data_IF_247356997579
#
_entry.id   IF_247356997579
#
_cell.length_a   1.000
_cell.length_b   1.000
_cell.length_c   1.000
_cell.angle_alpha   90.00
_cell.angle_beta   90.00
_cell.angle_gamma   90.00
#
_symmetry.space_group_name_H-M   'P 1'
#
loop_
_entity.id
_entity.type
_entity.pdbx_description
1 polymer ?
#
# COMPACT_ATOMS: atom_id res chain seq x y z
N UNK A 1 31.59 -40.80 26.27
CA UNK A 1 31.28 -39.26 27.48
C UNK A 1 31.55 -38.10 27.51
N UNK A 2 31.67 -36.83 27.28
CA UNK A 2 30.11 -36.75 26.42
C UNK A 2 30.23 -36.24 24.79
N UNK A 3 29.06 -36.36 24.40
CA UNK A 3 28.47 -35.77 23.17
C UNK A 3 27.89 -34.34 23.27
N UNK A 4 28.63 -33.59 22.44
CA UNK A 4 28.03 -32.55 22.41
C UNK A 4 28.12 -32.47 20.85
N UNK A 5 26.65 -32.30 20.29
CA UNK A 5 26.27 -32.07 18.44
C UNK A 5 26.06 -30.75 18.75
N UNK A 6 27.33 -30.00 17.13
CA UNK A 6 27.13 -29.17 16.24
C UNK A 6 28.31 -29.41 15.20
N UNK A 7 27.66 -29.89 14.06
CA UNK A 7 28.31 -30.28 12.73
C UNK A 7 28.69 -29.02 12.43
N UNK A 8 29.55 -28.19 12.80
CA UNK A 8 31.06 -27.82 11.23
C UNK A 8 32.00 -28.21 11.19
N UNK A 9 32.03 -29.18 10.18
CA UNK A 9 33.44 -29.89 9.75
C UNK A 9 34.01 -28.51 9.26
N UNK A 10 35.04 -27.86 10.06
CA UNK A 10 35.76 -26.84 9.72
C UNK A 10 36.95 -27.49 8.31
N UNK A 11 36.38 -27.41 7.73
CA UNK A 11 37.89 -27.71 6.08
C UNK A 11 38.71 -26.69 6.22
N UNK A 12 39.83 -27.14 6.94
CA UNK A 12 41.05 -26.07 6.96
C UNK A 12 41.84 -26.48 5.55
N UNK A 13 41.10 -25.59 4.46
CA UNK A 13 42.17 -26.05 3.45
C UNK A 13 43.25 -25.19 3.53
N UNK A 14 44.02 -25.77 3.50
CA UNK A 14 45.56 -25.47 3.43
C UNK A 14 45.97 -25.50 1.88
N UNK A 15 45.07 -23.71 1.47
CA UNK A 15 45.51 -24.04 0.02
C UNK A 15 46.88 -22.53 0.19
N UNK A 16 47.33 -22.98 -0.91
CA UNK A 16 48.87 -22.27 -1.71
C UNK A 16 48.40 -21.26 -1.35
N UNK A 17 49.61 -20.34 -1.27
CA UNK A 17 49.35 -18.63 -1.31
C UNK A 17 48.92 -18.34 -2.86
N UNK A 18 47.67 -17.76 -3.33
CA UNK A 18 47.62 -17.51 -4.78
C UNK A 18 46.16 -15.95 -4.82
N UNK A 19 47.22 -14.99 -4.62
CA UNK A 19 46.47 -13.67 -5.44
C UNK A 19 44.94 -13.94 -5.24
N UNK A 20 44.31 -13.61 -4.29
CA UNK A 20 42.95 -13.20 -4.34
C UNK A 20 42.92 -11.90 -4.30
N UNK A 21 41.59 -10.75 -5.06
CA UNK A 21 41.43 -9.52 -4.32
C UNK A 21 39.92 -10.03 -4.48
N UNK A 22 38.90 -9.13 -4.08
CA UNK A 22 37.53 -9.46 -3.57
C UNK A 22 36.57 -8.27 -3.08
N UNK A 23 35.74 -7.95 -3.58
CA UNK A 23 34.99 -7.11 -2.77
C UNK A 23 33.97 -8.23 -1.51
N UNK A 24 34.37 -7.84 -0.19
CA UNK A 24 33.82 -8.53 0.89
C UNK A 24 32.53 -8.08 1.64
N UNK A 25 32.59 -6.82 1.47
CA UNK A 25 31.55 -6.29 1.76
C UNK A 25 30.53 -5.46 0.78
N UNK A 26 29.52 -5.53 -0.12
CA UNK A 26 29.00 -5.38 -1.20
C UNK A 26 28.13 -4.09 -0.97
N UNK A 27 27.92 -3.25 -1.26
CA UNK A 27 26.93 -2.33 -1.46
C UNK A 27 25.64 -2.85 -1.57
N UNK A 28 24.83 -2.27 -0.78
CA UNK A 28 22.82 -2.59 -1.20
C UNK A 28 22.54 -1.31 -1.60
N UNK A 29 21.37 -1.94 -2.42
CA UNK A 29 20.58 -0.77 -2.72
C UNK A 29 19.81 0.25 -1.73
N UNK A 30 19.49 1.52 -2.20
CA UNK A 30 19.40 2.26 -1.31
C UNK A 30 18.14 2.80 -1.96
N UNK A 31 16.98 3.35 -1.23
CA UNK A 31 15.83 4.14 -1.56
C UNK A 31 15.74 5.38 -0.73
N UNK A 32 15.72 6.64 -0.96
CA UNK A 32 15.71 7.78 -0.62
C UNK A 32 14.73 8.80 -1.13
N UNK A 33 14.47 9.69 -0.37
CA UNK A 33 13.78 11.14 -0.37
C UNK A 33 14.51 11.94 -1.55
N UNK A 34 14.11 12.97 -2.08
CA UNK A 34 14.46 13.77 -2.65
C UNK A 34 15.11 14.69 -1.10
N UNK A 35 16.73 15.42 -1.45
CA UNK A 35 17.02 16.46 -0.55
C UNK A 35 18.01 15.23 0.56
N UNK A 36 17.59 14.16 0.82
CA UNK A 36 17.98 13.04 1.43
C UNK A 36 19.88 12.50 1.05
N UNK A 37 20.75 12.04 2.40
CA UNK A 37 22.08 11.58 1.47
C UNK A 37 21.63 9.49 1.71
N UNK A 38 22.13 9.51 0.80
CA UNK A 38 22.26 8.09 0.21
C UNK A 38 23.87 7.59 0.69
N UNK A 39 24.07 6.59 1.26
CA UNK A 39 25.50 6.21 1.40
C UNK A 39 25.37 4.37 1.04
N UNK A 40 26.47 4.54 0.13
CA UNK A 40 26.91 3.22 0.01
C UNK A 40 28.21 2.35 0.37
N UNK A 41 28.00 1.64 1.11
CA UNK A 41 29.38 1.03 1.97
C UNK A 41 29.87 -0.36 0.94
N UNK A 42 31.29 -0.29 1.60
CA UNK A 42 31.48 -1.69 0.70
C UNK A 42 33.09 -1.60 1.45
N UNK A 43 33.61 -3.23 1.35
CA UNK A 43 34.97 -3.88 1.58
C UNK A 43 35.82 -4.51 0.84
N UNK A 44 37.23 -3.63 0.56
CA UNK A 44 37.85 -4.75 -0.32
C UNK A 44 39.05 -5.35 0.50
N UNK A 45 39.26 -6.49 0.14
CA UNK A 45 40.35 -7.23 0.50
C UNK A 45 41.42 -7.77 -0.66
N UNK A 46 42.78 -7.55 -0.62
CA UNK A 46 43.55 -8.26 -1.71
C UNK A 46 44.94 -7.64 -1.48
N UNK A 47 45.90 -8.26 -2.07
CA UNK A 47 47.63 -7.97 -1.41
C UNK A 47 47.92 -7.83 -3.17
N UNK A 48 48.94 -6.45 -3.61
CA UNK A 48 48.72 -5.45 -2.93
C UNK A 48 46.80 -4.91 -3.01
N UNK A 49 46.48 -4.43 -2.01
CA UNK A 49 45.08 -3.67 -1.57
C UNK A 49 44.47 -2.91 -2.96
N UNK A 50 43.39 -3.23 -3.33
CA UNK A 50 42.20 -3.10 -4.49
C UNK A 50 42.34 -1.67 -4.45
N UNK A 51 42.57 -0.72 -5.37
CA UNK A 51 41.71 0.94 -5.43
C UNK A 51 40.55 0.63 -5.66
N UNK A 52 40.01 1.79 -5.54
CA UNK A 52 38.35 1.50 -5.74
C UNK A 52 37.74 2.53 -6.51
N UNK A 53 36.93 2.27 -7.76
CA UNK A 53 36.42 3.39 -8.52
C UNK A 53 35.01 2.89 -8.38
N UNK A 54 34.25 4.54 -8.58
CA UNK A 54 32.75 4.16 -8.95
C UNK A 54 32.24 4.67 -10.45
N UNK A 55 31.14 3.77 -10.53
CA UNK A 55 30.27 4.45 -12.17
C UNK A 55 28.76 4.19 -11.55
N UNK A 56 28.27 4.81 -12.44
CA UNK A 56 26.86 5.09 -12.33
C UNK A 56 26.79 5.19 -13.93
N UNK A 57 25.54 3.82 -14.00
CA UNK A 57 25.51 3.52 -15.62
C UNK A 57 26.54 2.47 -15.98
N UNK A 58 27.24 3.51 -17.55
CA UNK A 58 28.36 2.73 -18.39
C UNK A 58 29.53 4.20 -17.74
N UNK A 59 29.28 5.51 -17.22
CA UNK A 59 30.04 6.40 -17.23
C UNK A 59 31.00 6.16 -15.71
N UNK A 60 32.10 6.87 -15.50
CA UNK A 60 32.92 6.90 -14.85
C UNK A 60 32.28 7.48 -13.88
N UNK A 61 32.11 7.72 -12.07
CA UNK A 61 31.32 9.25 -11.28
C UNK A 61 32.37 10.15 -11.22
N UNK A 62 31.99 11.34 -11.80
CA UNK A 62 32.55 12.41 -10.86
C UNK A 62 32.57 12.98 -9.36
N UNK A 63 33.65 12.68 -8.73
CA UNK A 63 33.95 13.02 -7.45
C UNK A 63 33.90 14.91 -7.21
N UNK A 64 33.16 14.92 -6.32
CA UNK A 64 32.90 16.47 -5.79
C UNK A 64 32.47 16.29 -4.44
N UNK A 65 31.91 17.88 -4.05
CA UNK A 65 31.03 17.93 -2.95
C UNK A 65 29.60 16.95 -2.37
N UNK A 66 28.74 17.19 -3.86
CA UNK A 66 27.50 15.95 -4.35
C UNK A 66 27.85 14.41 -4.46
N UNK A 67 28.60 14.04 -4.73
CA UNK A 67 29.18 12.38 -4.83
C UNK A 67 30.77 12.47 -4.39
N UNK A 68 31.08 12.10 -2.95
CA UNK A 68 32.36 11.59 -3.08
C UNK A 68 32.57 10.39 -2.01
N UNK A 69 33.59 9.67 -1.85
CA UNK A 69 33.96 8.55 -1.40
C UNK A 69 35.05 8.67 -0.64
N UNK A 70 34.66 8.57 0.42
CA UNK A 70 35.36 7.93 2.21
C UNK A 70 36.36 6.88 2.02
N UNK A 71 37.22 6.66 2.43
CA UNK A 71 38.63 5.42 2.13
C UNK A 71 38.99 5.37 3.72
N UNK A 72 39.03 4.17 4.14
CA UNK A 72 39.63 4.01 5.54
C UNK A 72 40.78 2.82 5.26
N UNK A 73 41.74 2.67 5.92
CA UNK A 73 43.11 2.11 6.14
C UNK A 73 42.80 0.36 5.98
N UNK A 74 41.77 0.13 6.63
CA UNK A 74 41.66 -1.64 6.87
C UNK A 74 40.68 -2.40 5.22
N UNK A 75 40.53 -1.58 4.37
CA UNK A 75 40.25 -1.86 3.04
C UNK A 75 38.39 -0.98 2.94
N UNK A 76 37.49 -0.85 4.03
CA UNK A 76 36.50 -0.53 4.20
C UNK A 76 36.19 1.18 3.59
N UNK A 77 35.25 1.37 3.14
CA UNK A 77 34.54 3.01 2.58
C UNK A 77 33.44 3.15 2.12
N UNK A 78 33.25 4.15 1.72
CA UNK A 78 31.55 4.31 1.20
C UNK A 78 31.61 5.83 0.79
N UNK A 79 30.65 5.16 -0.65
CA UNK A 79 30.09 6.28 -1.64
C UNK A 79 29.11 7.04 -1.35
N UNK A 80 28.96 8.64 -0.80
CA UNK A 80 27.95 8.68 -0.36
C UNK A 80 27.59 9.84 -1.70
N UNK A 81 25.76 10.11 -1.50
CA UNK A 81 25.55 11.03 -2.59
C UNK A 81 24.56 11.63 -1.83
N UNK A 82 25.06 13.19 -1.32
CA UNK A 82 24.10 14.31 -0.70
C UNK A 82 23.26 14.87 -1.19
N UNK A 83 22.11 15.13 -0.92
CA UNK A 83 21.04 15.97 -1.38
C UNK A 83 20.17 15.47 -2.32
N UNK A 84 20.31 14.17 -2.10
CA UNK A 84 19.92 13.30 -4.06
C UNK A 84 18.14 14.55 -4.78
N UNK A 85 18.93 14.01 -5.55
CA UNK A 85 17.50 14.19 -7.18
C UNK A 85 17.30 13.23 -7.49
N UNK A 86 15.81 13.34 -8.36
CA UNK A 86 15.45 12.14 -9.18
C UNK A 86 16.52 11.92 -10.13
N UNK A 87 17.63 12.95 -10.83
CA UNK A 87 18.52 12.50 -11.49
C UNK A 87 19.79 11.78 -11.08
N UNK A 88 19.61 11.59 -9.88
CA UNK A 88 21.00 10.76 -9.22
C UNK A 88 20.42 9.09 -8.94
N UNK A 89 18.98 9.02 -9.42
CA UNK A 89 18.44 7.68 -9.43
C UNK A 89 19.47 7.22 -10.40
N UNK A 90 19.62 5.82 -10.44
CA UNK A 90 20.25 4.66 -11.33
C UNK A 90 21.20 3.80 -10.57
N UNK A 91 21.75 2.66 -11.21
CA UNK A 91 22.39 1.59 -10.96
C UNK A 91 24.08 2.24 -10.42
N UNK A 92 24.66 2.35 -9.45
CA UNK A 92 25.93 2.32 -8.95
C UNK A 92 27.04 1.09 -9.38
N UNK A 93 27.72 1.29 -9.77
CA UNK A 93 29.20 -0.05 -9.38
C UNK A 93 30.30 0.43 -8.88
N UNK A 94 30.63 -0.45 -7.77
CA UNK A 94 31.97 -0.45 -7.22
C UNK A 94 32.72 -1.37 -7.82
N UNK A 95 33.64 -0.88 -8.65
CA UNK A 95 34.84 -1.78 -9.15
C UNK A 95 36.01 -1.48 -8.36
N UNK A 96 36.77 -2.63 -7.94
CA UNK A 96 38.13 -2.80 -6.85
C UNK A 96 39.27 -3.37 -8.49
N UNK A 97 40.23 -2.91 -7.95
CA UNK A 97 41.32 -3.16 -8.72
C UNK A 97 42.75 -3.12 -8.25
N UNK A 98 43.08 -4.31 -8.48
CA UNK A 98 44.85 -4.32 -8.30
C UNK A 98 45.76 -4.60 -9.65
N UNK A 99 46.87 -5.37 -9.00
CA UNK A 99 48.06 -5.59 -10.30
C UNK A 99 47.35 -6.85 -10.49
N UNK A 100 46.51 -7.97 -10.27
CA UNK A 100 46.35 -9.37 -10.26
C UNK A 100 44.69 -9.00 -10.71
N UNK A 101 44.01 -8.35 -10.47
CA UNK A 101 43.14 -8.48 -11.55
C UNK A 101 41.99 -7.41 -11.07
N UNK A 102 40.45 -7.62 -11.18
CA UNK A 102 39.62 -6.95 -10.80
C UNK A 102 38.11 -7.61 -10.54
N UNK A 103 37.17 -6.72 -9.35
CA UNK A 103 36.06 -7.35 -8.84
C UNK A 103 35.06 -6.08 -8.91
N UNK A 104 33.98 -6.36 -9.63
CA UNK A 104 32.99 -5.11 -9.68
C UNK A 104 31.88 -5.95 -8.67
N UNK A 105 31.11 -4.89 -8.64
CA UNK A 105 29.66 -5.36 -7.85
C UNK A 105 28.70 -4.10 -7.91
N UNK A 106 27.35 -4.57 -8.25
CA UNK A 106 27.11 -2.84 -8.21
C UNK A 106 25.16 -3.07 -7.40
N UNK A 107 24.84 -2.06 -6.92
CA UNK A 107 23.71 -1.58 -6.10
C UNK A 107 22.86 0.13 -7.05
N UNK A 108 21.70 0.02 -6.79
CA UNK A 108 20.70 0.68 -7.34
C UNK A 108 20.36 1.90 -6.04
N UNK A 109 20.24 3.08 -6.60
CA UNK A 109 19.55 4.33 -6.15
C UNK A 109 18.41 4.51 -6.55
N UNK A 110 17.93 4.25 -5.82
CA UNK A 110 16.68 5.08 -6.44
C UNK A 110 15.60 6.07 -5.12
N UNK A 111 15.98 7.06 -5.98
CA UNK A 111 15.02 8.82 -5.15
C UNK A 111 13.77 8.82 -5.56
N UNK A 112 13.05 8.55 -4.63
CA UNK A 112 11.69 8.85 -4.83
C UNK A 112 10.80 10.01 -4.39
N UNK A 113 10.01 10.84 -4.54
CA UNK A 113 9.50 11.52 -3.55
C UNK A 113 8.81 10.71 -2.66
N UNK A 114 9.05 11.32 -1.30
CA UNK A 114 8.82 10.77 0.14
C UNK A 114 7.35 10.55 -0.32
N UNK A 115 6.04 9.94 -0.46
CA UNK A 115 4.90 9.92 -0.32
C UNK A 115 4.32 10.94 1.18
N UNK A 116 4.33 11.64 1.28
CA UNK A 116 3.89 12.71 1.88
C UNK A 116 2.56 13.69 2.08
N UNK A 117 2.09 12.85 0.74
CA UNK A 117 0.78 12.86 0.61
C UNK A 117 -0.28 12.59 1.34
N UNK A 118 -1.54 13.79 1.94
CA UNK A 118 -2.52 13.28 2.27
C UNK A 118 -3.00 11.93 2.18
N UNK A 119 -3.43 11.19 2.56
CA UNK A 119 -4.41 9.73 2.71
C UNK A 119 -5.48 9.88 2.85
N UNK A 120 -5.98 8.88 2.37
CA UNK A 120 -8.01 9.16 2.29
C UNK A 120 -7.98 8.38 3.93
N UNK A 121 -9.20 8.71 4.56
CA UNK A 121 -9.17 8.42 5.99
C UNK A 121 -10.69 7.87 5.86
N UNK A 122 -11.19 6.98 6.75
CA UNK A 122 -12.20 6.37 7.06
C UNK A 122 -12.64 6.13 8.39
N UNK A 123 -13.70 7.19 9.39
CA UNK A 123 -13.53 7.70 10.79
C UNK A 123 -15.02 7.56 10.91
N UNK A 124 -15.13 7.36 12.30
CA UNK A 124 -16.43 7.45 12.91
C UNK A 124 -16.69 8.75 13.06
N UNK A 125 -18.27 9.03 12.95
CA UNK A 125 -19.06 9.73 13.58
C UNK A 125 -18.49 10.51 14.97
N UNK A 126 -18.74 11.82 15.40
CA UNK A 126 -18.06 12.22 16.18
C UNK A 126 -16.97 12.17 16.74
N UNK A 127 -16.01 10.93 16.21
CA UNK A 127 -14.53 11.56 16.49
C UNK A 127 -13.93 12.95 15.81
N UNK A 128 -12.60 12.78 16.58
CA UNK A 128 -11.66 13.81 16.35
C UNK A 128 -10.89 13.35 15.48
N UNK A 129 -10.41 13.76 14.23
CA UNK A 129 -9.22 13.52 13.68
C UNK A 129 -7.54 14.54 13.27
N UNK A 130 -6.88 14.03 13.13
CA UNK A 130 -5.60 15.18 12.03
C UNK A 130 -4.94 14.46 10.98
N UNK A 131 -5.44 15.62 9.99
CA UNK A 131 -4.59 15.35 8.75
C UNK A 131 -3.65 15.96 8.70
N UNK A 132 -2.63 15.03 8.25
CA UNK A 132 -0.88 15.70 8.32
C UNK A 132 -0.49 15.76 6.90
N UNK A 133 0.71 16.53 6.31
CA UNK A 133 1.30 16.20 5.50
C UNK A 133 2.44 16.77 5.81
N UNK A 134 4.08 16.03 5.38
CA UNK A 134 5.08 16.50 5.43
C UNK A 134 5.45 17.46 4.08
N UNK A 135 6.15 18.34 4.02
CA UNK A 135 6.73 19.25 3.46
C UNK A 135 8.15 19.60 2.99
N UNK A 136 8.39 19.72 1.63
CA UNK A 136 10.14 19.85 2.07
C UNK A 136 9.80 21.41 1.32
N UNK A 137 10.88 22.24 1.60
CA UNK A 137 11.64 22.91 0.63
C UNK A 137 11.92 24.34 1.67
N UNK A 138 12.73 25.89 1.57
CA UNK A 138 12.63 26.34 1.41
C UNK A 138 11.82 27.19 2.43
N UNK A 139 12.98 27.51 3.80
CA UNK A 139 11.79 28.27 4.36
C UNK A 139 11.39 29.83 4.65
N UNK A 140 10.48 30.37 4.59
CA UNK A 140 9.65 29.83 5.38
C UNK A 140 8.29 29.67 4.71
N UNK A 141 7.97 28.35 5.08
CA UNK A 141 6.94 27.59 4.16
C UNK A 141 5.42 28.13 5.12
N UNK A 142 4.31 28.35 4.06
CA UNK A 142 2.56 28.93 4.74
C UNK A 142 1.91 27.38 4.30
N UNK A 143 1.19 27.39 4.47
CA UNK A 143 0.47 26.61 4.59
C UNK A 143 -1.27 26.90 4.82
N UNK A 144 -2.35 25.97 3.71
CA UNK A 144 -3.82 27.10 3.93
C UNK A 144 -4.32 25.73 3.55
N UNK A 145 -5.65 25.71 4.33
CA UNK A 145 -6.36 24.39 4.31
C UNK A 145 -7.69 24.61 3.13
N UNK A 146 -8.28 23.19 2.71
CA UNK A 146 -9.52 23.78 1.72
C UNK A 146 -10.41 22.28 2.05
N UNK A 147 -11.56 22.49 1.87
CA UNK A 147 -12.47 21.18 2.25
C UNK A 147 -13.67 21.83 0.98
N UNK A 148 -13.32 20.57 -0.18
CA UNK A 148 -14.19 20.46 -1.62
C UNK A 148 -13.93 22.22 -1.99
N UNK A 149 -12.45 22.41 -2.04
CA UNK A 149 -12.20 23.80 -2.86
C UNK A 149 -12.18 25.16 -2.28
N UNK A 150 -13.04 24.81 -0.95
CA UNK A 150 -13.22 26.20 -0.45
C UNK A 150 -12.01 26.20 1.18
N UNK A 151 -11.62 27.39 1.26
CA UNK A 151 -10.66 27.93 2.51
C UNK A 151 -11.23 27.66 3.74
N UNK A 152 -10.77 26.80 4.44
CA UNK A 152 -10.90 26.45 5.90
C UNK A 152 -10.52 27.79 6.80
N UNK A 153 -10.85 28.15 7.09
CA UNK A 153 -10.64 29.41 8.60
C UNK A 153 -10.11 28.45 9.73
N UNK A 154 -9.54 28.81 11.24
CA UNK A 154 -9.34 28.40 11.76
C UNK A 154 -10.53 28.50 12.88
N UNK A 155 -11.27 27.59 13.87
CA UNK A 155 -12.68 27.60 14.34
C UNK A 155 -12.20 26.47 15.54
N UNK A 156 -12.97 26.55 16.34
CA UNK A 156 -13.10 24.93 17.35
C UNK A 156 -13.43 23.78 16.83
N UNK A 157 -14.21 23.92 15.49
CA UNK A 157 -14.07 22.77 14.64
C UNK A 157 -12.59 22.31 13.62
N UNK A 158 -12.13 23.61 12.97
CA UNK A 158 -10.68 23.25 12.14
C UNK A 158 -10.23 24.16 13.43
N UNK A 159 -8.90 23.56 13.06
CA UNK A 159 -7.57 24.15 14.00
C UNK A 159 -6.21 23.25 13.26
N UNK A 160 -5.61 24.91 12.45
CA UNK A 160 -4.40 24.56 11.52
C UNK A 160 -2.71 24.20 12.52
N UNK A 161 -2.19 23.57 12.59
CA UNK A 161 -1.02 23.34 12.95
C UNK A 161 -0.22 23.13 12.34
N UNK A 162 1.29 24.21 12.44
CA UNK A 162 2.58 23.84 11.86
C UNK A 162 3.55 23.61 12.73
N UNK A 163 4.12 22.58 12.77
CA UNK A 163 5.58 22.07 13.82
C UNK A 163 6.32 21.95 12.23
N UNK A 164 7.54 22.33 12.45
CA UNK A 164 8.98 22.19 11.94
C UNK A 164 8.51 21.87 10.42
N UNK A 165 8.09 21.03 9.66
CA UNK A 165 8.09 20.70 8.11
C UNK A 165 6.87 20.00 8.17
N UNK A 166 6.20 19.79 9.08
CA UNK A 166 4.80 18.88 8.99
C UNK A 166 3.46 19.54 9.13
N UNK A 167 2.61 20.21 8.37
CA UNK A 167 1.42 20.73 7.94
C UNK A 167 0.10 20.05 8.81
N UNK A 168 -0.47 20.57 9.37
CA UNK A 168 -1.37 19.75 10.39
C UNK A 168 -2.37 20.37 10.09
N UNK A 169 -4.01 19.76 9.93
CA UNK A 169 -5.35 20.02 10.18
C UNK A 169 -5.96 19.14 11.24
N UNK A 170 -6.42 19.52 12.30
CA UNK A 170 -7.10 18.86 13.10
C UNK A 170 -8.73 18.98 12.87
N UNK A 171 -9.74 18.13 12.91
CA UNK A 171 -10.96 18.32 12.68
C UNK A 171 -11.58 17.35 13.58
N UNK A 172 -12.26 18.62 14.40
CA UNK A 172 -13.36 17.93 15.72
C UNK A 172 -14.74 17.93 15.71
N UNK A 173 -14.81 16.22 16.42
CA UNK A 173 -16.13 15.75 16.63
C UNK A 173 -17.26 16.07 15.12
N UNK A 174 -16.55 15.03 14.29
CA UNK A 174 -16.85 14.94 12.88
C UNK A 174 -18.41 14.79 12.73
N UNK A 175 -18.97 15.43 11.66
CA UNK A 175 -20.20 15.37 11.30
C UNK A 175 -20.53 14.39 9.71
N UNK A 176 -21.21 14.01 9.51
CA UNK A 176 -21.17 13.26 7.88
C UNK A 176 -20.98 14.80 7.13
N UNK A 177 -21.42 16.09 7.12
CA UNK A 177 -21.04 17.28 6.26
C UNK A 177 -19.64 17.33 5.90
N UNK A 178 -18.40 16.58 6.90
CA UNK A 178 -17.35 16.81 7.14
C UNK A 178 -16.75 15.32 5.87
N UNK A 179 -17.47 14.79 5.27
CA UNK A 179 -17.27 13.98 3.99
C UNK A 179 -16.69 14.54 3.13
N UNK A 180 -15.50 14.95 2.75
CA UNK A 180 -15.06 15.84 1.69
C UNK A 180 -13.68 15.20 0.93
N UNK A 181 -13.20 16.39 0.34
CA UNK A 181 -12.27 16.64 -0.37
C UNK A 181 -11.15 17.22 0.48
N UNK A 182 -10.52 17.07 1.34
CA UNK A 182 -9.51 17.46 1.72
C UNK A 182 -7.72 18.31 1.02
N UNK A 183 -8.01 19.73 1.35
CA UNK A 183 -6.74 19.90 0.47
C UNK A 183 -5.95 20.66 1.02
N UNK A 184 -4.35 20.51 1.50
CA UNK A 184 -3.13 21.31 1.76
C UNK A 184 -2.76 21.93 0.65
N UNK A 185 -2.82 23.38 0.67
CA UNK A 185 -1.95 24.27 -0.28
C UNK A 185 -0.79 24.64 0.23
N UNK A 186 0.35 24.44 -0.05
CA UNK A 186 1.88 25.20 0.39
C UNK A 186 2.61 25.97 -0.37
N UNK A 187 2.80 26.80 0.12
CA UNK A 187 3.99 28.15 -0.49
C UNK A 187 4.75 28.66 0.10
N UNK A 188 5.74 29.33 -0.63
CA UNK A 188 7.23 29.81 -0.45
C UNK A 188 7.33 30.73 -1.30
N UNK A 189 8.93 30.98 -0.93
CA UNK A 189 9.18 31.60 -1.86
C UNK A 189 9.93 31.28 -3.52
N UNK A 190 9.75 30.11 -3.45
CA UNK A 190 10.51 29.35 -4.61
C UNK A 190 9.06 28.98 -5.65
N UNK A 191 7.78 28.68 -4.77
CA UNK A 191 6.57 28.78 -5.63
C UNK A 191 5.46 27.73 -4.52
N UNK A 192 4.49 27.50 -5.18
CA UNK A 192 3.66 26.65 -4.33
C UNK A 192 3.19 25.38 -4.91
N UNK A 193 2.91 24.41 -4.34
CA UNK A 193 2.25 22.80 -4.44
C UNK A 193 1.16 22.48 -3.31
N UNK A 194 0.18 21.54 -3.94
CA UNK A 194 -0.83 21.23 -3.29
C UNK A 194 -0.70 19.67 -3.02
N UNK A 195 -1.09 19.07 -2.06
CA UNK A 195 -1.66 17.35 -1.68
C UNK A 195 -3.28 17.50 -1.19
N UNK A 196 -4.03 16.48 -1.69
CA UNK A 196 -5.44 16.31 -1.11
C UNK A 196 -5.70 14.59 -1.42
N UNK A 197 -6.76 14.59 -0.19
CA UNK A 197 -7.19 13.40 -0.03
C UNK A 197 -8.40 13.16 0.94
N UNK A 198 -9.41 12.57 0.35
CA UNK A 198 -10.73 12.33 1.10
C UNK A 198 -10.91 11.68 2.55
N UNK A 199 -11.59 12.64 3.15
CA UNK A 199 -11.98 12.12 4.25
C UNK A 199 -13.46 11.42 4.24
N UNK A 200 -13.80 10.01 4.62
CA UNK A 200 -15.52 9.49 4.91
C UNK A 200 -15.66 9.43 6.32
N UNK A 201 -16.91 10.00 6.54
CA UNK A 201 -17.46 9.87 8.03
C UNK A 201 -18.47 8.60 7.98
N UNK A 202 -17.71 7.98 8.69
CA UNK A 202 -19.07 6.24 8.74
C UNK A 202 -19.91 6.84 9.87
N UNK A 203 -21.02 6.46 9.80
CA UNK A 203 -22.00 6.56 10.90
C UNK A 203 -21.67 5.05 11.76
N UNK A 204 -22.68 5.48 13.09
CA UNK A 204 -22.04 4.49 14.63
C UNK A 204 -23.19 3.80 14.16
N UNK A 205 -23.34 2.25 15.03
CA UNK A 205 -24.16 1.15 15.32
C UNK A 205 -25.03 1.86 16.29
N UNK A 206 -26.07 1.53 16.69
CA UNK A 206 -27.07 0.83 15.90
C UNK A 206 -27.75 0.98 14.46
N UNK A 207 -27.31 0.01 13.53
CA UNK A 207 -27.97 0.37 12.54
C UNK A 207 -28.94 -0.93 12.26
N UNK A 208 -29.82 0.05 11.41
CA UNK A 208 -31.04 -0.84 11.29
C UNK A 208 -31.12 -1.33 9.16
N UNK A 209 -30.52 -2.26 9.29
CA UNK A 209 -30.44 -3.10 7.92
C UNK A 209 -32.02 -3.28 7.57
N UNK A 210 -31.97 -3.14 5.70
CA UNK A 210 -32.87 -3.82 5.08
C UNK A 210 -33.07 -4.26 3.60
N UNK A 211 -33.07 -5.45 3.77
CA UNK A 211 -32.83 -5.98 1.89
C UNK A 211 -33.97 -6.18 1.68
N UNK A 212 -33.59 -6.11 -0.42
CA UNK A 212 -34.60 -6.14 -1.35
C UNK A 212 -34.32 -6.76 -2.04
N UNK A 213 -35.23 -7.17 -2.94
CA UNK A 213 -35.43 -7.90 -4.20
C UNK A 213 -36.68 -7.63 -4.78
N UNK A 214 -36.20 -6.85 -6.09
CA UNK A 214 -37.49 -6.83 -7.24
C UNK A 214 -38.63 -5.62 -6.06
N UNK A 215 -37.83 -4.81 -5.83
CA UNK A 215 -38.96 -4.02 -4.76
C UNK A 215 -39.41 -4.63 -3.39
N UNK A 216 -39.46 -5.72 -3.33
CA UNK A 216 -39.98 -6.35 -2.41
C UNK A 216 -39.04 -6.35 -0.96
N UNK A 217 -39.34 -5.98 0.21
CA UNK A 217 -38.67 -6.06 1.25
C UNK A 217 -38.07 -8.03 1.67
N UNK A 218 -37.11 -8.17 2.08
CA UNK A 218 -36.53 -9.35 2.52
C UNK A 218 -35.99 -9.70 4.17
N UNK A 219 -36.87 -10.30 4.72
CA UNK A 219 -36.84 -10.98 5.89
C UNK A 219 -36.32 -12.28 6.15
N UNK A 220 -35.97 -12.74 6.98
CA UNK A 220 -35.32 -13.62 7.49
C UNK A 220 -36.33 -14.63 7.65
N UNK A 221 -36.33 -15.94 7.04
CA UNK A 221 -37.04 -17.09 6.93
C UNK A 221 -36.55 -18.31 6.49
N UNK A 222 -37.23 -19.26 5.88
CA UNK A 222 -36.93 -20.77 5.34
C UNK A 222 -35.89 -20.39 4.23
N UNK A 223 -36.34 -19.61 2.74
CA UNK A 223 -35.30 -19.07 2.13
C UNK A 223 -34.47 -18.35 2.18
N UNK A 224 -34.55 -17.65 3.22
CA UNK A 224 -33.53 -16.66 3.32
C UNK A 224 -32.60 -16.38 4.76
N UNK A 225 -31.48 -16.37 5.22
CA UNK A 225 -30.99 -15.93 6.25
C UNK A 225 -30.61 -14.54 6.39
N UNK A 226 -30.69 -13.71 7.19
CA UNK A 226 -30.10 -12.15 7.30
C UNK A 226 -29.82 -11.87 8.42
N UNK A 227 -28.49 -11.52 8.72
CA UNK A 227 -27.09 -11.56 9.43
C UNK A 227 -27.21 -10.07 9.79
N UNK A 228 -26.89 -9.29 10.66
CA UNK A 228 -26.46 -8.02 10.76
C UNK A 228 -25.73 -7.82 12.16
N UNK A 229 -24.89 -7.50 12.28
CA UNK A 229 -23.87 -7.53 13.64
C UNK A 229 -22.74 -5.75 13.63
N UNK A 230 -23.28 -5.10 14.29
CA UNK A 230 -22.48 -3.55 14.03
C UNK A 230 -21.67 -3.46 12.41
N UNK A 231 -20.97 -3.74 12.37
CA UNK A 231 -20.80 -3.78 10.99
C UNK A 231 -20.59 -4.04 9.62
N UNK A 232 -21.34 -5.59 9.86
CA UNK A 232 -21.19 -6.64 9.09
C UNK A 232 -22.62 -6.67 8.89
N UNK A 233 -23.29 -7.06 7.54
CA UNK A 233 -24.66 -7.44 7.45
C UNK A 233 -24.69 -8.46 6.32
N UNK A 234 -25.31 -9.22 5.91
CA UNK A 234 -25.06 -10.13 5.36
C UNK A 234 -26.82 -11.40 5.08
N UNK A 235 -27.10 -11.58 3.98
CA UNK A 235 -27.92 -12.47 3.19
C UNK A 235 -27.86 -13.63 2.59
N UNK A 236 -27.78 -14.59 3.59
CA UNK A 236 -27.88 -16.28 2.96
C UNK A 236 -29.45 -16.66 2.24
N UNK A 237 -29.09 -16.71 0.72
CA UNK A 237 -29.85 -17.77 0.03
C UNK A 237 -30.04 -18.85 0.16
N UNK A 238 -30.86 -19.39 0.48
CA UNK A 238 -31.12 -21.59 0.64
C UNK A 238 -32.07 -21.46 -0.47
N UNK A 239 -31.32 -22.80 -0.79
CA UNK A 239 -32.17 -23.62 -1.90
C UNK A 239 -32.31 -22.59 -3.17
N UNK A 240 -31.17 -22.45 -3.86
CA UNK A 240 -31.32 -21.63 -5.05
C UNK A 240 -31.75 -22.04 -5.82
N UNK A 241 -32.86 -20.86 -6.84
CA UNK A 241 -33.58 -21.08 -8.17
C UNK A 241 -33.59 -19.97 -8.65
N UNK A 242 -34.21 -20.41 -10.12
CA UNK A 242 -33.87 -19.09 -11.10
C UNK A 242 -34.00 -17.91 -10.70
N UNK A 243 -35.64 -18.14 -9.98
CA UNK A 243 -35.82 -16.63 -9.36
C UNK A 243 -35.15 -16.01 -8.00
N UNK A 244 -34.28 -16.94 -8.05
CA UNK A 244 -33.21 -15.83 -7.39
C UNK A 244 -31.94 -15.16 -7.62
N UNK A 245 -31.69 -15.18 -9.39
CA UNK A 245 -31.04 -14.71 -9.99
C UNK A 245 -31.44 -12.84 -10.17
N UNK A 246 -30.38 -11.91 -10.04
CA UNK A 246 -30.80 -11.05 -10.05
C UNK A 246 -29.87 -9.84 -8.85
N UNK A 247 -30.56 -8.55 -8.82
CA UNK A 247 -30.05 -7.73 -8.13
C UNK A 247 -30.58 -7.69 -7.06
N UNK A 248 -30.16 -7.48 -5.51
CA UNK A 248 -30.36 -7.59 -4.12
C UNK A 248 -29.91 -6.06 -3.93
N UNK A 249 -30.71 -5.46 -3.45
CA UNK A 249 -30.30 -3.78 -2.88
C UNK A 249 -30.61 -4.13 -1.28
N UNK A 250 -29.77 -3.60 -0.65
CA UNK A 250 -28.74 -3.71 1.08
C UNK A 250 -29.18 -1.85 1.44
N UNK A 251 -30.20 -1.38 2.02
CA UNK A 251 -30.29 -0.56 3.05
C UNK A 251 -29.92 -0.32 3.91
N UNK A 252 -28.78 -0.11 4.57
CA UNK A 252 -28.46 0.31 5.59
C UNK A 252 -28.66 1.75 6.69
N UNK A 253 -29.73 2.01 7.87
CA UNK A 253 -29.77 3.38 8.34
C UNK A 253 -29.46 3.08 9.87
N UNK A 254 -29.08 4.63 10.38
CA UNK A 254 -28.87 5.14 11.83
C UNK A 254 -29.86 6.68 11.97
N UNK A 255 -29.51 6.89 13.15
CA UNK A 255 -30.20 8.17 13.17
C UNK A 255 -29.46 9.38 12.84
N UNK A 256 -28.94 9.56 12.35
CA UNK A 256 -27.83 10.33 11.19
C UNK A 256 -27.83 10.07 9.98
N UNK A 257 -28.39 8.76 9.26
CA UNK A 257 -28.43 8.94 7.78
C UNK A 257 -28.52 7.42 7.49
N UNK A 258 -28.86 7.50 6.02
CA UNK A 258 -28.89 6.04 5.18
C UNK A 258 -27.80 6.05 4.27
N UNK A 259 -27.54 4.85 3.85
CA UNK A 259 -27.02 4.62 2.71
C UNK A 259 -27.20 2.88 1.93
N UNK A 260 -27.31 2.99 0.48
CA UNK A 260 -27.69 1.50 -0.04
C UNK A 260 -26.65 1.46 -1.00
N UNK A 261 -26.50 -0.05 -0.81
CA UNK A 261 -25.73 -1.12 -1.51
C UNK A 261 -26.47 -1.97 -2.62
N UNK A 262 -26.11 -2.24 -3.77
CA UNK A 262 -26.27 -3.12 -4.32
C UNK A 262 -25.14 -4.63 -4.64
N UNK A 263 -26.31 -5.80 -4.97
CA UNK A 263 -25.30 -7.09 -5.01
C UNK A 263 -26.00 -7.84 -6.06
N UNK A 264 -25.49 -8.29 -6.87
CA UNK A 264 -26.50 -9.01 -8.21
C UNK A 264 -25.89 -10.57 -8.13
N UNK A 265 -27.04 -11.51 -7.99
CA UNK A 265 -26.60 -13.04 -8.00
C UNK A 265 -27.13 -13.36 -9.78
N UNK A 266 -25.81 -14.22 -10.10
CA UNK A 266 -25.69 -15.05 -11.17
C UNK A 266 -26.08 -16.58 -11.17
N UNK A 267 -26.44 -16.94 -12.16
CA UNK A 267 -26.63 -18.43 -12.74
C UNK A 267 -24.79 -18.71 -13.00
N UNK A 268 -24.01 -19.39 -12.76
CA UNK A 268 -22.62 -19.80 -13.03
C UNK A 268 -22.99 -21.66 -13.31
N UNK A 269 -22.77 -21.63 -14.73
CA UNK A 269 -23.21 -22.59 -15.53
C UNK A 269 -22.79 -22.84 -16.81
N UNK A 270 -21.85 -24.18 -17.38
CA UNK A 270 -21.74 -23.96 -19.16
C UNK A 270 -22.60 -24.92 -19.84
N UNK A 271 -22.94 -24.22 -20.61
CA UNK A 271 -24.08 -24.56 -21.43
C UNK A 271 -23.84 -25.92 -22.41
N UNK A 272 -24.08 -26.99 -21.95
CA UNK A 272 -23.73 -28.35 -22.54
C UNK A 272 -24.67 -28.27 -23.77
N UNK A 273 -24.11 -28.49 -25.12
CA UNK A 273 -25.02 -28.10 -26.22
C UNK A 273 -26.47 -29.39 -26.02
N UNK A 274 -27.48 -28.70 -26.77
CA UNK A 274 -28.78 -29.82 -26.84
C UNK A 274 -28.63 -30.86 -28.08
N UNK A 275 -28.72 -31.68 -27.37
CA UNK A 275 -29.00 -33.00 -28.36
C UNK A 275 -30.61 -33.26 -28.61
N UNK A 276 -31.42 -33.00 -29.35
CA UNK A 276 -32.31 -33.27 -29.60
C UNK A 276 -32.57 -34.96 -29.22
N UNK A 277 -33.91 -35.48 -27.77
CA UNK A 277 -33.97 -36.79 -27.94
C UNK A 277 -35.85 -36.20 -28.29
N UNK A 278 -36.23 -37.37 -29.79
CA UNK A 278 -37.67 -37.55 -29.84
C UNK A 278 -38.72 -36.87 -29.13
N UNK A 279 -38.56 -37.55 -27.55
CA UNK A 279 -39.79 -37.45 -26.73
C UNK A 279 -39.47 -37.01 -25.53
N UNK A 280 -39.22 -35.34 -25.80
CA UNK A 280 -40.25 -34.79 -24.45
C UNK A 280 -40.02 -34.59 -23.16
N UNK A 281 -38.91 -35.23 -22.66
CA UNK A 281 -38.34 -34.56 -21.11
C UNK A 281 -36.67 -34.55 -21.34
N UNK A 282 -36.59 -32.94 -20.89
CA UNK A 282 -34.31 -32.45 -20.51
C UNK A 282 -34.92 -32.75 -18.96
N UNK A 283 -34.46 -33.33 -17.94
CA UNK A 283 -33.90 -33.39 -16.77
C UNK A 283 -32.64 -32.30 -16.88
N UNK A 284 -33.00 -31.18 -16.16
CA UNK A 284 -31.53 -30.38 -16.07
C UNK A 284 -31.65 -30.28 -14.30
N UNK A 285 -30.40 -31.00 -14.01
CA UNK A 285 -30.16 -31.09 -12.67
C UNK A 285 -29.15 -29.95 -12.84
N UNK A 286 -29.28 -28.59 -11.30
CA UNK A 286 -28.41 -27.72 -10.88
C UNK A 286 -27.92 -27.77 -10.36
N UNK A 287 -26.47 -27.97 -9.42
CA UNK A 287 -26.37 -27.88 -8.13
C UNK A 287 -25.69 -26.53 -7.70
N UNK A 288 -26.81 -26.07 -6.97
CA UNK A 288 -26.45 -24.65 -5.94
C UNK A 288 -26.10 -23.97 -4.74
N UNK A 289 -24.86 -24.78 -4.54
CA UNK A 289 -23.86 -24.16 -3.22
C UNK A 289 -23.80 -22.86 -3.59
N UNK A 290 -24.17 -21.90 -2.30
CA UNK A 290 -23.12 -21.18 -1.27
C UNK A 290 -23.66 -19.76 -0.55
N UNK A 291 -23.26 -19.63 0.40
CA UNK A 291 -23.47 -18.62 1.49
C UNK A 291 -23.35 -17.09 0.78
N UNK A 292 -23.90 -16.05 1.31
CA UNK A 292 -23.12 -14.59 1.12
C UNK A 292 -22.81 -14.13 2.06
N UNK A 293 -21.98 -13.22 2.25
CA UNK A 293 -21.09 -12.61 3.73
C UNK A 293 -20.87 -11.22 2.95
N UNK A 294 -21.54 -9.84 3.76
CA UNK A 294 -21.31 -8.79 2.64
C UNK A 294 -20.78 -7.63 4.51
N UNK A 295 -19.74 -7.71 4.10
CA UNK A 295 -18.94 -6.42 5.61
C UNK A 295 -19.57 -4.93 4.91
N UNK A 296 -20.30 -4.28 5.93
CA UNK A 296 -20.14 -2.74 5.54
C UNK A 296 -19.46 -2.09 5.12
N UNK A 297 -18.91 -1.90 3.96
CA UNK A 297 -17.69 -1.41 2.73
C UNK A 297 -18.56 -0.97 1.54
N UNK A 298 -18.55 0.81 1.14
CA UNK A 298 -18.43 1.15 0.22
C UNK A 298 -17.57 1.00 -0.99
N UNK A 299 -18.32 0.99 -1.78
CA UNK A 299 -17.87 1.27 -3.26
C UNK A 299 -17.84 -0.37 -4.28
N UNK A 300 -18.99 0.05 -5.42
CA UNK A 300 -19.43 -1.22 -6.38
C UNK A 300 -18.41 -2.50 -6.51
N UNK A 301 -18.47 -3.14 -6.16
CA UNK A 301 -17.24 -4.50 -6.94
C UNK A 301 -18.22 -5.58 -7.25
N UNK A 302 -18.59 -6.25 -8.67
CA UNK A 302 -18.75 -7.62 -8.24
C UNK A 302 -18.04 -8.64 -8.19
N UNK A 303 -18.85 -9.54 -7.14
CA UNK A 303 -17.99 -10.73 -6.87
C UNK A 303 -18.20 -11.81 -7.53
N UNK A 304 -16.81 -12.17 -8.32
CA UNK A 304 -16.50 -13.38 -8.65
C UNK A 304 -16.23 -14.26 -8.36
N UNK A 305 -16.86 -15.54 -7.58
CA UNK A 305 -16.09 -16.93 -6.56
C UNK A 305 -15.74 -17.78 -7.47
N UNK A 306 -14.60 -18.12 -6.64
CA UNK A 306 -13.64 -19.61 -7.49
C UNK A 306 -14.12 -20.22 -6.50
N UNK A 307 -14.47 -21.56 -6.73
CA UNK A 307 -14.61 -23.25 -6.18
C UNK A 307 -14.35 -22.86 -4.30
N UNK A 308 -15.19 -24.17 -4.37
CA UNK A 308 -15.19 -25.08 -2.83
C UNK A 308 -14.29 -24.58 -1.52
N UNK A 309 -14.57 -24.68 -0.41
CA UNK A 309 -14.06 -24.69 1.15
C UNK A 309 -13.47 -23.71 1.37
N UNK A 310 -13.31 -22.23 0.83
CA UNK A 310 -12.95 -20.83 1.45
C UNK A 310 -13.92 -20.04 1.78
N UNK A 311 -14.08 -20.01 3.52
CA UNK A 311 -14.84 -19.02 4.12
C UNK A 311 -14.15 -17.28 3.45
N UNK A 312 -15.01 -16.86 2.92
CA UNK A 312 -14.91 -15.40 2.27
C UNK A 312 -15.00 -14.54 3.60
N UNK A 313 -13.69 -14.64 4.44
CA UNK A 313 -13.18 -13.36 5.25
C UNK A 313 -12.78 -12.18 4.78
N UNK A 314 -13.69 -11.33 4.22
CA UNK A 314 -13.04 -10.13 3.77
C UNK A 314 -11.78 -9.69 4.44
N UNK A 315 -10.41 -9.90 4.45
CA UNK A 315 -9.39 -9.50 4.81
C UNK A 315 -9.18 -8.50 4.54
N UNK A 316 -8.63 -7.43 5.17
CA UNK A 316 -8.60 -5.62 4.61
C UNK A 316 -6.84 -5.70 3.94
N UNK A 317 -6.94 -4.74 3.21
CA UNK A 317 -5.98 -4.00 2.74
C UNK A 317 -6.46 -2.56 2.27
#
# INVERSE_FOLDING_TARGET
>A
KKINTTGRVSFALVGTGQDFYSITKVPESVQCAPGFTAVFEYTVAGEPRPDVEWFKGSEQLFLDAHCFVAHHPDGSGSLTVQECTEEDTGLYTCRAVNTLGEAACSAELLVLPEEHVLTKKDVVLGSSIQMECKVSGSLPISAKWFKDGKEITDSAKYRSLCHENTMSLEIANLELTDTANYTCNVSNVAGSDSCSAVLTVKGTPPFDVTWYKDKRQIRSSKKYKVTAKNYHTSIRILNVEVADIGEYQCKVQNDVGSDTCFCTVKLKGKIMAFSSAPNGTALLFFYVDTVFTTTACFLSRTTEIRDKNKQCDCCGW
#
